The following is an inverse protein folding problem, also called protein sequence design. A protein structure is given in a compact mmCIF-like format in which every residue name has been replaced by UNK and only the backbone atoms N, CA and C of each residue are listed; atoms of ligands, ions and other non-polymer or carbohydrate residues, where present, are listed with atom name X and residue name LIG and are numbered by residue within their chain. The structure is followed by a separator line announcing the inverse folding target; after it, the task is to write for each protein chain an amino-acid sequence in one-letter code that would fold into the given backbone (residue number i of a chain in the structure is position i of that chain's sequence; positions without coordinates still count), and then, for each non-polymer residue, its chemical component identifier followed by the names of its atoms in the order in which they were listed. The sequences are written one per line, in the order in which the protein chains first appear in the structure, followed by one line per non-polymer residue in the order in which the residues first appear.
data_IF_266974878518
#
_entry.id   IF_266974878518
#
_cell.length_a   1.000
_cell.length_b   1.000
_cell.length_c   1.000
_cell.angle_alpha   90.00
_cell.angle_beta   90.00
_cell.angle_gamma   90.00
#
_symmetry.space_group_name_H-M   'P 1'
#
loop_
_entity.id
_entity.type
_entity.pdbx_description
1 polymer ?
#
# COMPACT_ATOMS: atom_id res chain seq x y z
N UNK A 1 10.24 0.73 -17.87
CA UNK A 1 8.90 0.43 -18.16
C UNK A 1 8.39 -0.99 -18.16
N UNK A 2 7.13 -1.36 -17.83
CA UNK A 2 6.71 -2.94 -18.02
C UNK A 2 5.90 -3.18 -19.24
N UNK A 3 6.03 -2.05 -19.71
CA UNK A 3 4.92 -2.52 -21.28
C UNK A 3 5.14 -2.03 -22.58
N UNK A 4 4.78 -2.74 -23.38
CA UNK A 4 5.09 -2.43 -24.74
C UNK A 4 4.23 -1.80 -26.09
N UNK A 5 4.71 -1.15 -26.82
CA UNK A 5 3.55 -0.47 -27.98
C UNK A 5 2.73 -1.61 -28.10
N UNK A 6 1.26 -1.85 -28.25
CA UNK A 6 0.76 -2.42 -28.92
C UNK A 6 -0.10 -3.73 -27.70
N UNK A 7 0.38 -3.12 -26.66
CA UNK A 7 0.05 -4.16 -25.40
C UNK A 7 -1.85 -3.70 -25.34
N UNK A 8 -2.66 -4.65 -25.18
CA UNK A 8 -3.55 -4.30 -24.46
C UNK A 8 -3.59 -3.93 -22.46
N UNK A 9 -4.30 -2.75 -22.21
CA UNK A 9 -4.56 -2.52 -21.17
C UNK A 9 -5.18 -2.29 -20.24
N UNK A 10 -6.04 -2.28 -19.13
CA UNK A 10 -7.38 -1.92 -18.23
C UNK A 10 -6.46 -1.72 -17.49
N UNK A 11 -7.77 -0.69 -16.46
CA UNK A 11 -7.43 -0.05 -14.91
C UNK A 11 -7.02 -1.04 -14.11
N UNK A 12 -5.97 -0.59 -13.75
CA UNK A 12 -5.14 -0.93 -12.60
C UNK A 12 -3.94 -1.88 -13.05
N UNK A 13 -3.82 -2.12 -14.17
CA UNK A 13 -2.54 -2.48 -14.95
C UNK A 13 -1.27 -1.47 -14.59
N UNK A 14 0.18 -2.11 -14.36
CA UNK A 14 0.89 -1.69 -14.24
C UNK A 14 1.70 -1.48 -15.28
N UNK A 15 2.40 -0.12 -15.48
CA UNK A 15 2.90 0.44 -16.81
C UNK A 15 4.42 1.01 -16.67
N UNK A 16 4.41 1.12 -15.17
CA UNK A 16 5.95 1.29 -15.07
C UNK A 16 5.75 1.16 -13.50
N UNK A 17 7.52 1.30 -13.21
CA UNK A 17 8.38 0.55 -12.20
C UNK A 17 9.25 1.80 -11.87
N UNK A 18 9.07 2.46 -10.44
CA UNK A 18 9.98 3.40 -10.30
C UNK A 18 10.41 3.71 -8.68
N UNK A 19 11.78 3.05 -8.27
CA UNK A 19 12.52 3.19 -7.01
C UNK A 19 12.12 4.47 -6.28
N UNK A 20 11.24 4.73 -5.42
CA UNK A 20 10.86 5.96 -4.83
C UNK A 20 11.41 5.76 -3.28
N UNK A 21 11.69 4.62 -2.53
CA UNK A 21 12.40 4.70 -1.21
C UNK A 21 13.18 3.64 -1.21
N UNK A 22 14.12 2.92 -0.67
CA UNK A 22 14.35 1.88 -0.34
C UNK A 22 13.77 0.34 0.50
N UNK A 23 12.22 1.30 0.83
CA UNK A 23 11.25 0.06 1.27
C UNK A 23 10.52 0.07 -0.16
N UNK A 24 10.33 1.33 -0.97
CA UNK A 24 8.76 1.11 -1.39
C UNK A 24 9.59 1.64 -3.26
N UNK A 25 8.96 0.58 -4.09
CA UNK A 25 8.84 0.81 -5.47
C UNK A 25 7.34 1.16 -6.15
N UNK A 26 7.37 2.78 -6.70
CA UNK A 26 6.40 3.31 -7.50
C UNK A 26 5.83 2.31 -8.03
N UNK A 27 4.75 2.05 -8.34
CA UNK A 27 4.20 1.35 -9.33
C UNK A 27 3.28 2.09 -9.56
N UNK A 28 3.30 2.68 -11.46
CA UNK A 28 2.47 3.53 -12.07
C UNK A 28 1.05 2.85 -13.08
N UNK A 29 0.38 3.02 -12.15
CA UNK A 29 -0.92 2.25 -13.40
C UNK A 29 -1.89 3.13 -14.07
N UNK A 30 -2.41 2.21 -14.79
CA UNK A 30 -3.53 2.94 -15.61
C UNK A 30 -4.77 3.33 -14.99
N UNK A 31 -5.60 4.18 -14.45
CA UNK A 31 -6.52 4.61 -14.07
C UNK A 31 -7.70 3.54 -14.20
N UNK A 32 -8.83 3.99 -13.16
CA UNK A 32 -9.80 2.83 -12.80
C UNK A 32 -10.86 2.42 -14.17
N UNK A 33 -11.16 3.95 -14.92
CA UNK A 33 -12.56 3.88 -16.00
C UNK A 33 -11.15 3.65 -17.47
N UNK A 34 -9.47 3.80 -17.63
CA UNK A 34 -9.14 3.96 -18.69
C UNK A 34 -8.99 2.48 -19.22
N UNK A 35 -9.20 1.80 -20.37
CA UNK A 35 -8.81 0.51 -21.03
C UNK A 35 -8.39 0.82 -22.80
N UNK A 36 -7.86 0.59 -23.37
CA UNK A 36 -7.15 0.73 -24.43
C UNK A 36 -5.71 0.08 -25.20
N UNK A 37 -5.12 0.41 -26.44
CA UNK A 37 -3.90 0.03 -26.95
C UNK A 37 -3.14 0.87 -26.64
N UNK A 38 -1.55 0.62 -26.20
CA UNK A 38 -0.53 1.44 -26.24
C UNK A 38 -0.55 1.63 -27.50
N UNK A 39 0.18 3.21 -27.34
CA UNK A 39 0.45 3.33 -28.98
C UNK A 39 1.66 4.35 -28.85
N UNK A 40 2.40 4.00 -28.00
CA UNK A 40 3.97 5.15 -27.56
C UNK A 40 3.96 4.78 -26.05
N UNK A 41 5.19 4.77 -25.79
CA UNK A 41 6.37 4.29 -24.46
C UNK A 41 7.26 5.11 -24.95
N UNK A 42 7.56 5.63 -23.68
CA UNK A 42 8.26 6.64 -24.13
C UNK A 42 9.64 5.94 -23.12
N UNK A 43 11.11 6.36 -23.52
CA UNK A 43 12.00 5.42 -23.14
C UNK A 43 12.55 5.63 -21.56
N UNK A 44 13.29 4.84 -21.32
CA UNK A 44 13.79 4.17 -19.54
C UNK A 44 14.36 5.80 -19.55
N UNK A 45 14.26 6.38 -18.28
CA UNK A 45 15.15 7.55 -18.06
C UNK A 45 14.89 8.61 -17.07
N UNK A 46 15.07 9.41 -16.26
CA UNK A 46 14.52 10.18 -15.28
C UNK A 46 13.19 11.30 -16.19
N UNK A 47 12.33 11.67 -15.40
CA UNK A 47 11.23 11.82 -15.65
C UNK A 47 10.71 12.57 -14.34
N UNK A 48 9.76 13.59 -14.54
CA UNK A 48 8.92 14.68 -13.86
C UNK A 48 7.55 13.76 -13.46
N UNK A 49 6.81 13.98 -12.19
CA UNK A 49 5.56 13.00 -12.26
C UNK A 49 4.50 12.91 -13.21
N UNK A 50 4.16 14.12 -13.77
CA UNK A 50 3.16 15.39 -14.53
C UNK A 50 3.87 14.41 -16.37
N UNK A 51 5.03 14.02 -16.67
CA UNK A 51 5.55 14.44 -18.00
C UNK A 51 4.91 12.63 -18.39
N UNK A 52 4.08 12.61 -19.50
CA UNK A 52 3.55 11.31 -20.30
C UNK A 52 4.76 10.27 -20.31
N UNK A 53 4.25 9.26 -19.83
CA UNK A 53 4.79 7.84 -19.85
C UNK A 53 4.77 7.02 -20.90
N UNK A 54 3.40 6.97 -21.00
CA UNK A 54 2.67 6.16 -22.09
C UNK A 54 1.72 6.67 -22.53
N UNK A 55 1.07 6.70 -24.03
CA UNK A 55 -0.12 7.18 -24.60
C UNK A 55 -1.09 5.72 -24.92
N UNK A 56 -2.37 5.86 -24.19
CA UNK A 56 -3.16 4.73 -24.73
C UNK A 56 -4.05 5.14 -25.51
N UNK A 57 -4.68 4.36 -26.61
CA UNK A 57 -5.49 4.88 -27.47
C UNK A 57 -7.23 4.17 -26.99
N UNK A 58 -8.05 4.81 -26.84
CA UNK A 58 -9.32 4.19 -26.42
C UNK A 58 -10.12 3.32 -27.74
N UNK A 59 -10.82 2.90 -27.45
CA UNK A 59 -12.02 2.33 -28.00
C UNK A 59 -12.95 3.09 -28.89
N UNK A 60 -12.51 4.35 -28.56
CA UNK A 60 -13.53 5.48 -29.08
C UNK A 60 -12.75 5.94 -30.23
N UNK A 61 -10.87 5.61 -30.11
CA UNK A 61 -10.13 6.58 -31.12
C UNK A 61 -9.60 7.68 -31.06
N UNK A 62 -10.13 8.12 -29.25
CA UNK A 62 -9.64 9.20 -28.55
C UNK A 62 -8.01 8.72 -27.95
N UNK A 63 -7.20 9.12 -27.98
CA UNK A 63 -5.67 8.99 -26.75
C UNK A 63 -5.67 10.01 -26.16
N UNK A 64 -4.95 9.29 -24.50
CA UNK A 64 -4.57 9.33 -23.21
C UNK A 64 -3.43 9.59 -22.60
N UNK A 65 -2.62 10.56 -22.62
CA UNK A 65 -1.09 10.15 -22.21
C UNK A 65 -1.44 9.78 -20.46
N UNK A 66 -0.50 8.84 -20.27
CA UNK A 66 -0.66 8.59 -18.55
C UNK A 66 1.16 8.93 -18.08
N UNK A 67 0.52 9.03 -17.00
CA UNK A 67 1.78 10.15 -15.83
C UNK A 67 2.08 9.51 -14.96
N UNK A 68 3.22 9.59 -13.91
CA UNK A 68 3.17 8.81 -12.46
C UNK A 68 2.31 9.13 -11.64
N UNK A 69 1.39 10.04 -12.02
CA UNK A 69 0.80 10.50 -11.14
C UNK A 69 -1.21 10.28 -11.99
N UNK A 70 -1.86 9.45 -10.81
CA UNK A 70 -3.62 9.87 -10.92
C UNK A 70 -3.81 9.73 -10.30
N UNK A 71 -5.14 10.64 -10.45
CA UNK A 71 -6.39 10.58 -9.20
C UNK A 71 -7.50 9.43 -9.46
N UNK A 72 -7.48 9.14 -8.55
CA UNK A 72 -8.20 8.40 -8.14
C UNK A 72 -9.35 7.80 -7.10
N UNK A 73 -10.73 7.56 -7.57
CA UNK A 73 -11.90 8.07 -6.61
C UNK A 73 -11.24 7.54 -5.04
N UNK A 74 -11.92 8.16 -3.94
CA UNK A 74 -11.68 7.32 -2.80
C UNK A 74 -12.16 6.28 -2.25
N UNK A 75 -13.75 6.52 -2.78
CA UNK A 75 -14.79 5.13 -2.97
C UNK A 75 -14.65 3.78 -3.73
N UNK A 76 -14.04 4.12 -4.68
CA UNK A 76 -13.39 3.14 -5.38
C UNK A 76 -12.39 2.31 -5.20
N UNK A 77 -12.64 0.84 -5.13
CA UNK A 77 -11.65 -0.36 -4.70
C UNK A 77 -10.43 -0.13 -6.14
N UNK A 78 -9.55 -0.51 -5.66
CA UNK A 78 -8.63 -0.72 -6.86
C UNK A 78 -9.03 -2.42 -7.55
N UNK A 79 -8.89 -2.09 -8.77
CA UNK A 79 -9.35 -3.39 -9.05
C UNK A 79 -8.39 -4.60 -8.98
N UNK A 80 -9.22 -5.83 -9.22
CA UNK A 80 -7.74 -7.37 -8.31
C UNK A 80 -7.96 -8.57 -9.61
N UNK A 81 -6.77 -8.25 -10.06
CA UNK A 81 -7.21 -9.22 -11.19
C UNK A 81 -7.33 -10.25 -10.62
N UNK A 82 -6.95 -11.17 -9.50
CA UNK A 82 -6.67 -12.34 -8.77
C UNK A 82 -6.62 -12.41 -7.45
N UNK A 83 -8.44 -13.42 -6.75
CA UNK A 83 -8.45 -13.23 -5.36
C UNK A 83 -7.56 -14.92 -4.80
N UNK A 84 -6.57 -14.34 -4.47
CA UNK A 84 -5.70 -15.45 -3.81
C UNK A 84 -6.61 -16.38 -2.33
N UNK A 85 -6.99 -17.40 -1.95
CA UNK A 85 -7.53 -18.66 -1.08
C UNK A 85 -6.58 -17.78 -0.03
N UNK A 86 -7.32 -17.55 1.26
CA UNK A 86 -6.34 -17.43 2.31
C UNK A 86 -5.68 -17.98 2.87
N UNK A 87 -4.59 -18.60 2.32
CA UNK A 87 -3.27 -20.18 2.31
C UNK A 87 -2.19 -19.59 3.61
N UNK A 88 -2.07 -18.50 3.24
CA UNK A 88 -0.59 -17.63 3.26
C UNK A 88 -0.95 -16.67 5.12
N UNK A 89 -0.45 -17.09 6.25
CA UNK A 89 -0.50 -16.62 7.23
C UNK A 89 0.50 -15.21 7.13
N UNK A 90 -0.52 -14.36 7.76
CA UNK A 90 0.63 -13.00 8.35
C UNK A 90 0.80 -13.23 9.39
N UNK A 91 2.30 -13.50 10.00
CA UNK A 91 3.14 -13.55 10.88
C UNK A 91 2.98 -12.25 11.66
N UNK A 92 2.69 -11.93 13.27
CA UNK A 92 2.23 -10.76 13.74
C UNK A 92 3.38 -10.67 14.77
N UNK A 93 4.13 -11.38 14.96
CA UNK A 93 5.14 -11.90 16.10
C UNK A 93 4.27 -12.11 17.65
N UNK A 94 3.48 -12.44 17.77
CA UNK A 94 2.74 -13.08 18.70
C UNK A 94 2.19 -14.62 18.56
N UNK A 95 3.07 -15.27 19.65
CA UNK A 95 3.12 -16.81 19.52
C UNK A 95 1.23 -17.06 19.61
N UNK A 96 0.73 -16.73 20.32
CA UNK A 96 -1.24 -16.72 20.37
C UNK A 96 -1.98 -16.37 19.42
N UNK A 97 -1.34 -15.41 18.55
CA UNK A 97 -2.16 -15.30 17.56
C UNK A 97 -1.73 -16.00 17.03
N UNK A 98 -0.30 -16.14 16.68
CA UNK A 98 0.40 -17.11 15.04
C UNK A 98 -0.31 -18.11 15.35
N UNK A 99 -0.19 -19.08 16.61
CA UNK A 99 -0.46 -20.60 16.26
C UNK A 99 -1.94 -20.92 16.56
N UNK A 100 -2.58 -19.95 17.39
CA UNK A 100 -3.96 -20.09 17.99
C UNK A 100 -5.11 -19.69 16.97
N UNK A 101 -5.24 -18.48 16.38
CA UNK A 101 -6.22 -17.21 15.84
C UNK A 101 -4.99 -16.62 14.80
N UNK A 102 -4.35 -17.22 13.75
CA UNK A 102 -3.51 -17.01 12.25
C UNK A 102 -4.51 -16.28 11.87
N UNK A 103 -4.04 -14.92 11.30
CA UNK A 103 -4.30 -13.76 10.41
C UNK A 103 -4.03 -14.23 9.05
N UNK A 104 -4.59 -14.39 8.23
CA UNK A 104 -4.37 -14.52 7.17
C UNK A 104 -3.67 -13.36 6.31
N UNK A 105 -2.78 -12.96 5.29
CA UNK A 105 -2.43 -12.18 4.71
C UNK A 105 -3.71 -11.62 3.54
N UNK A 106 -3.80 -10.54 3.34
CA UNK A 106 -4.97 -10.12 2.88
C UNK A 106 -6.32 -10.11 3.67
N UNK A 107 -6.48 -10.49 4.99
CA UNK A 107 -7.34 -10.84 5.75
C UNK A 107 -7.81 -9.57 6.47
N UNK A 108 -8.92 -9.63 6.96
CA UNK A 108 -9.24 -9.03 8.68
C UNK A 108 -9.35 -9.53 9.84
N UNK A 109 -9.01 -9.31 10.86
CA UNK A 109 -9.07 -9.14 11.72
C UNK A 109 -9.61 -7.97 12.91
N UNK A 110 -10.61 -8.29 13.81
CA UNK A 110 -11.17 -7.57 15.00
C UNK A 110 -10.71 -7.78 16.46
N UNK A 111 -10.42 -6.71 17.26
CA UNK A 111 -9.53 -6.63 18.24
C UNK A 111 -10.76 -5.94 19.55
N UNK A 112 -12.00 -6.93 19.72
CA UNK A 112 -12.78 -6.05 20.37
C UNK A 112 -12.32 -6.15 21.75
N UNK A 113 -13.33 -5.39 22.39
CA UNK A 113 -13.45 -4.97 24.37
C UNK A 113 -13.53 -3.76 24.51
N UNK A 114 -13.72 -3.56 25.98
CA UNK A 114 -13.94 -2.27 26.90
C UNK A 114 -12.70 -1.61 27.21
N UNK A 115 -12.33 -0.99 27.76
CA UNK A 115 -11.75 -0.04 28.51
C UNK A 115 -10.47 -1.22 29.27
N UNK A 116 -9.33 -0.82 29.24
CA UNK A 116 -8.59 -1.47 29.88
C UNK A 116 -8.14 -3.18 29.16
N UNK A 117 -8.77 -3.37 28.34
CA UNK A 117 -8.64 -5.06 28.13
C UNK A 117 -7.46 -5.48 26.97
N UNK A 118 -6.35 -4.19 26.69
CA UNK A 118 -5.18 -3.99 25.96
C UNK A 118 -5.44 -4.00 24.48
N UNK A 119 -6.52 -3.34 23.41
CA UNK A 119 -7.11 -3.71 22.60
C UNK A 119 -6.10 -2.84 21.77
N UNK A 120 -5.73 -1.67 21.97
CA UNK A 120 -4.63 -0.48 21.46
C UNK A 120 -2.84 -1.20 21.72
N UNK A 121 -2.64 -1.52 22.73
CA UNK A 121 -1.49 -2.42 22.79
C UNK A 121 -1.10 -3.87 22.14
N UNK A 122 -2.36 -4.65 21.76
CA UNK A 122 -2.35 -5.75 20.68
C UNK A 122 -2.13 -5.35 19.34
N UNK A 123 -2.57 -4.16 18.73
CA UNK A 123 -2.58 -3.65 17.92
C UNK A 123 -1.42 -2.68 17.61
N UNK A 124 -0.75 -2.11 18.79
CA UNK A 124 0.58 -1.55 18.63
C UNK A 124 1.69 -2.49 18.12
N UNK A 125 1.56 -3.78 19.07
CA UNK A 125 2.21 -4.97 18.86
C UNK A 125 2.34 -5.56 17.79
N UNK A 126 1.29 -5.76 16.88
CA UNK A 126 1.17 -6.36 15.77
C UNK A 126 1.91 -5.16 14.45
N UNK A 127 1.23 -3.79 14.60
CA UNK A 127 2.15 -3.02 13.84
C UNK A 127 3.56 -3.12 13.71
N UNK A 128 4.24 -3.42 15.18
CA UNK A 128 5.71 -3.19 15.59
C UNK A 128 6.26 -4.58 14.49
N UNK A 129 5.72 -5.58 14.83
CA UNK A 129 6.67 -6.97 15.03
C UNK A 129 5.86 -7.89 13.12
N UNK A 130 5.09 -7.72 12.83
CA UNK A 130 4.31 -8.09 11.77
C UNK A 130 5.42 -8.26 10.39
N UNK A 131 5.15 -9.40 9.74
CA UNK A 131 5.75 -9.47 8.67
C UNK A 131 5.50 -8.60 7.19
N UNK A 132 4.52 -7.82 7.40
CA UNK A 132 4.32 -6.58 6.18
C UNK A 132 5.09 -5.73 6.18
N UNK A 133 4.62 -5.29 4.70
CA UNK A 133 6.32 -4.65 3.75
C UNK A 133 5.90 -3.17 4.49
N UNK A 134 4.71 -2.63 4.21
CA UNK A 134 4.14 -1.34 4.81
C UNK A 134 3.24 -1.49 6.03
N UNK A 135 3.17 -0.52 6.84
CA UNK A 135 2.47 -0.69 7.81
C UNK A 135 1.56 1.06 7.48
N UNK A 136 0.38 0.77 7.81
CA UNK A 136 -0.03 2.55 7.86
C UNK A 136 -1.20 1.97 9.43
N UNK A 137 -0.65 2.95 9.95
CA UNK A 137 -1.24 2.71 11.34
C UNK A 137 -1.94 4.05 11.15
N UNK A 138 -3.82 4.06 11.65
CA UNK A 138 -4.73 5.15 11.53
C UNK A 138 -4.91 4.88 12.82
N UNK A 139 -4.70 5.97 13.37
CA UNK A 139 -6.23 6.30 14.78
C UNK A 139 -6.87 7.43 14.59
N UNK A 140 -8.23 7.31 14.48
CA UNK A 140 -9.06 7.38 14.67
C UNK A 140 -10.60 7.37 15.47
N UNK A 141 -10.65 8.70 16.43
CA UNK A 141 -10.78 9.28 17.82
C UNK A 141 -10.32 8.60 18.71
N UNK A 142 -9.01 8.41 18.51
CA UNK A 142 -7.89 8.11 19.55
C UNK A 142 -7.53 8.99 20.27
N UNK A 143 -7.07 9.04 21.72
CA UNK A 143 -6.50 9.92 22.27
C UNK A 143 -5.02 10.20 22.16
N UNK A 144 -5.04 11.73 21.53
CA UNK A 144 -4.09 12.19 21.76
C UNK A 144 -2.62 11.47 21.89
N UNK A 145 -2.66 11.59 23.35
CA UNK A 145 -1.33 10.69 24.36
C UNK A 145 -1.01 9.39 24.00
N UNK A 146 -2.06 8.79 23.67
CA UNK A 146 -1.67 7.36 22.87
C UNK A 146 -1.57 7.10 21.49
N UNK A 147 -1.52 8.27 20.81
CA UNK A 147 -1.01 8.73 19.42
C UNK A 147 0.27 9.02 19.89
N UNK A 148 0.71 10.01 20.32
CA UNK A 148 2.34 10.79 20.53
C UNK A 148 2.37 9.52 21.13
N UNK A 149 2.26 8.64 22.01
CA UNK A 149 3.26 7.04 22.55
C UNK A 149 3.59 6.30 21.27
N UNK A 150 2.58 6.50 19.85
CA UNK A 150 2.79 5.37 19.18
C UNK A 150 3.88 5.95 18.31
N UNK A 151 3.93 7.55 18.20
CA UNK A 151 5.15 7.93 17.37
C UNK A 151 6.52 8.04 18.04
N UNK A 152 6.54 8.23 19.40
CA UNK A 152 7.61 8.26 20.42
C UNK A 152 8.40 6.89 20.15
N UNK A 153 7.45 5.50 20.63
CA UNK A 153 7.89 4.65 20.61
C UNK A 153 8.76 4.00 19.09
N UNK A 154 7.94 4.15 17.80
CA UNK A 154 7.89 3.74 16.13
C UNK A 154 9.29 4.67 16.23
N UNK A 155 9.37 5.58 16.68
CA UNK A 155 10.18 6.71 15.96
C UNK A 155 11.79 5.94 16.49
N UNK A 156 11.93 4.94 17.46
CA UNK A 156 12.99 4.41 18.51
C UNK A 156 13.45 2.93 18.19
N UNK A 157 12.25 2.46 16.79
CA UNK A 157 11.96 1.18 16.82
C UNK A 157 13.37 0.71 15.60
N UNK A 158 13.75 -0.31 15.37
CA UNK A 158 14.40 -0.59 13.78
C UNK A 158 13.48 -1.72 13.70
N UNK A 159 13.38 -1.95 12.30
CA UNK A 159 12.83 -2.92 11.59
C UNK A 159 14.10 -3.95 11.77
N UNK A 160 13.42 -5.69 12.66
CA UNK A 160 14.66 -6.32 12.50
C UNK A 160 14.90 -6.68 10.88
N UNK A 161 14.07 -6.85 10.07
CA UNK A 161 13.81 -7.25 8.37
C UNK A 161 15.31 -6.49 7.78
N UNK A 162 14.68 -4.96 7.68
CA UNK A 162 15.94 -4.16 7.16
C UNK A 162 16.94 -3.68 7.84
N UNK A 163 17.14 -3.43 9.04
CA UNK A 163 17.97 -2.82 9.95
C UNK A 163 17.95 -1.42 10.08
N UNK A 164 17.09 -1.29 9.35
CA UNK A 164 16.78 0.23 9.03
C UNK A 164 15.04 1.06 10.24
N UNK A 165 15.48 2.13 10.29
CA UNK A 165 14.04 2.56 11.13
C UNK A 165 12.82 2.01 10.77
N UNK A 166 12.30 1.50 11.64
CA UNK A 166 10.63 1.42 11.51
C UNK A 166 9.64 2.12 10.44
N UNK A 167 10.20 3.47 10.82
CA UNK A 167 9.28 4.84 10.56
C UNK A 167 9.55 4.47 9.13
N UNK A 168 10.85 4.21 8.55
CA UNK A 168 10.97 4.26 6.67
C UNK A 168 9.99 3.14 6.07
N UNK A 169 9.27 2.71 6.60
CA UNK A 169 8.21 1.90 6.30
C UNK A 169 6.71 1.92 7.10
N UNK A 170 6.69 3.16 7.52
CA UNK A 170 5.53 3.25 8.36
C UNK A 170 4.72 4.61 8.54
N UNK A 171 3.52 4.59 7.78
CA UNK A 171 2.86 5.97 7.76
C UNK A 171 1.90 6.20 9.24
N UNK A 172 1.87 7.07 9.61
CA UNK A 172 0.63 7.35 10.64
C UNK A 172 0.04 8.57 10.73
N UNK A 173 -1.41 8.35 10.43
CA UNK A 173 -2.74 8.76 9.96
C UNK A 173 -2.96 9.16 11.70
N UNK A 174 -3.21 10.50 12.34
CA UNK A 174 -3.70 10.82 13.58
C UNK A 174 -4.87 11.67 13.27
N UNK A 175 -6.01 10.90 14.06
CA UNK A 175 -7.12 12.28 14.43
C UNK A 175 -7.65 11.60 15.59
N UNK A 176 -7.64 12.87 16.52
CA UNK A 176 -7.71 12.64 17.82
C UNK A 176 -8.90 13.12 17.99
N UNK A 177 -9.79 12.35 19.25
CA UNK A 177 -10.88 13.09 19.76
C UNK A 177 -10.66 14.37 20.71
#
# INVERSE_FOLDING_TARGET
LTVSIGDSVHGGDIIAEVPETTAIVHKCMVPPHISGIITKVMPDGAYTIDEPLVTVELSSGETIDLTMTQKWPIRVPRPTHHRFPASVPLITGQRILDTMFPIAKGGTACVPGGFGTGKTMTQHQIAKWSDADIIIYIGCGERGNEMTQVLEEFTKLVDPKSGNPLMDRTTLIANTS
#
